data_IF_276933563207
#
_entry.id   IF_276933563207
#
_cell.length_a   1.000
_cell.length_b   1.000
_cell.length_c   1.000
_cell.angle_alpha   90.00
_cell.angle_beta   90.00
_cell.angle_gamma   90.00
#
_symmetry.space_group_name_H-M   'P 1'
#
loop_
_entity.id
_entity.type
_entity.pdbx_description
1 polymer ?
#
# COMPACT_ATOMS: atom_id res chain seq x y z
N UNK A 1 -52.80 6.19 53.17
CA UNK A 1 -51.25 6.47 52.43
C UNK A 1 -50.27 5.91 53.31
N UNK A 2 -50.24 4.47 52.70
CA UNK A 2 -48.70 3.89 52.94
C UNK A 2 -47.22 4.70 52.23
N UNK A 3 -46.31 4.91 52.79
CA UNK A 3 -45.46 5.17 52.07
C UNK A 3 -44.07 3.94 52.72
N UNK A 4 -44.05 3.32 52.11
CA UNK A 4 -43.32 2.13 52.10
C UNK A 4 -41.93 3.05 51.65
N UNK A 5 -41.40 3.16 53.15
CA UNK A 5 -39.18 3.43 52.57
C UNK A 5 -39.01 2.50 52.85
N UNK A 6 -38.75 2.24 51.36
CA UNK A 6 -37.52 1.67 50.89
C UNK A 6 -35.88 2.05 51.41
N UNK A 7 -35.81 1.13 52.55
CA UNK A 7 -34.68 0.74 53.37
C UNK A 7 -33.62 0.81 52.25
N UNK A 8 -33.36 2.26 51.81
CA UNK A 8 -32.10 2.68 50.53
C UNK A 8 -30.57 2.90 51.42
N UNK A 9 -30.09 1.36 50.97
CA UNK A 9 -28.38 1.62 51.53
C UNK A 9 -27.90 2.85 51.28
N UNK A 10 -27.16 3.67 52.33
CA UNK A 10 -26.46 4.72 51.77
C UNK A 10 -24.83 4.21 51.66
N UNK A 11 -24.80 4.45 50.44
CA UNK A 11 -23.82 4.03 49.43
C UNK A 11 -22.85 5.73 49.68
N UNK A 12 -21.75 5.42 49.42
CA UNK A 12 -20.29 5.95 49.10
C UNK A 12 -20.45 6.19 47.44
N UNK A 13 -19.52 7.01 47.05
CA UNK A 13 -19.73 7.76 45.65
C UNK A 13 -18.89 6.24 44.89
N UNK A 14 -17.94 5.81 45.52
CA UNK A 14 -16.84 4.98 44.92
C UNK A 14 -17.81 3.69 45.13
N UNK A 15 -18.59 3.10 46.05
CA UNK A 15 -19.46 2.17 46.14
C UNK A 15 -20.34 1.94 44.96
N UNK A 16 -21.16 2.88 44.66
CA UNK A 16 -22.23 2.98 43.86
C UNK A 16 -21.33 3.35 42.55
N UNK A 17 -20.36 3.92 42.37
CA UNK A 17 -19.45 3.69 40.96
C UNK A 17 -19.12 2.16 40.82
N UNK A 18 -18.19 1.84 41.55
CA UNK A 18 -18.10 0.46 41.43
C UNK A 18 -19.11 -0.79 41.25
N UNK A 19 -20.51 -0.73 41.67
CA UNK A 19 -21.36 -1.31 41.30
C UNK A 19 -21.63 -0.75 40.30
N UNK A 20 -22.28 -0.04 39.71
CA UNK A 20 -22.59 0.49 38.21
C UNK A 20 -21.52 -0.21 37.39
N UNK A 21 -20.07 -0.13 36.90
CA UNK A 21 -19.22 -0.69 36.95
C UNK A 21 -19.82 -2.04 36.57
N UNK A 22 -19.67 -2.93 37.36
CA UNK A 22 -19.76 -4.26 37.35
C UNK A 22 -20.83 -4.37 36.98
N UNK A 23 -22.15 -3.86 37.33
CA UNK A 23 -23.37 -4.23 36.06
C UNK A 23 -23.15 -4.31 34.83
N UNK A 24 -22.61 -3.55 34.41
CA UNK A 24 -21.92 -2.73 33.14
C UNK A 24 -21.06 -3.91 32.38
N UNK A 25 -19.89 -4.03 32.96
CA UNK A 25 -18.72 -5.18 32.54
C UNK A 25 -19.65 -6.37 32.53
N UNK A 26 -20.31 -6.98 33.85
CA UNK A 26 -21.09 -8.16 33.24
C UNK A 26 -22.04 -8.43 32.24
N UNK A 27 -23.10 -7.29 32.07
CA UNK A 27 -23.61 -7.48 31.36
C UNK A 27 -23.38 -6.93 29.33
N UNK A 28 -22.36 -6.60 29.31
CA UNK A 28 -21.38 -5.81 27.81
C UNK A 28 -20.26 -6.66 28.00
N UNK A 29 -20.15 -7.90 28.48
CA UNK A 29 -18.94 -8.08 28.57
C UNK A 29 -18.01 -8.39 26.90
N UNK A 30 -19.42 -8.61 25.45
CA UNK A 30 -18.82 -9.16 24.25
C UNK A 30 -20.15 -8.01 23.76
N UNK A 31 -19.96 -6.93 23.14
CA UNK A 31 -20.39 -6.22 22.23
C UNK A 31 -20.13 -6.41 20.38
N UNK A 32 -20.90 -5.64 20.13
CA UNK A 32 -20.48 -5.02 18.25
C UNK A 32 -21.20 -4.01 18.31
N UNK A 33 -20.55 -2.88 17.81
CA UNK A 33 -21.31 -1.57 18.40
C UNK A 33 -20.95 -1.35 16.27
N UNK A 34 -21.72 -0.89 15.58
CA UNK A 34 -21.69 0.05 14.54
C UNK A 34 -21.77 1.41 15.15
N UNK A 35 -20.35 2.59 13.96
CA UNK A 35 -20.73 4.24 14.24
C UNK A 35 -19.35 4.45 13.10
N UNK A 36 -19.48 5.82 13.09
CA UNK A 36 -18.68 6.29 12.81
C UNK A 36 -17.56 6.90 13.50
N UNK A 37 -16.30 6.25 13.05
CA UNK A 37 -14.87 7.02 14.37
C UNK A 37 -14.90 8.59 13.55
N UNK A 38 -15.27 8.93 15.14
CA UNK A 38 -14.85 10.74 15.27
C UNK A 38 -12.99 10.80 15.70
N UNK A 39 -12.87 11.70 16.25
CA UNK A 39 -11.53 12.05 16.78
C UNK A 39 -10.71 11.03 16.92
N UNK A 40 -9.63 10.99 16.38
CA UNK A 40 -8.62 9.39 16.81
C UNK A 40 -7.33 10.55 17.47
N UNK A 41 -6.51 9.76 18.61
CA UNK A 41 -5.60 10.50 19.35
C UNK A 41 -5.20 9.07 19.23
N UNK A 42 -3.65 9.37 19.09
CA UNK A 42 -2.63 8.14 19.11
C UNK A 42 -1.31 8.91 19.56
N UNK A 43 -1.44 9.16 20.93
CA UNK A 43 -0.38 9.11 22.40
C UNK A 43 1.08 8.09 22.18
N UNK A 44 1.64 8.87 22.22
CA UNK A 44 3.39 8.33 22.52
C UNK A 44 2.76 7.02 23.54
N UNK A 45 2.39 6.47 23.85
CA UNK A 45 2.14 5.33 25.10
C UNK A 45 1.62 3.94 24.04
N UNK A 46 1.15 4.52 22.59
CA UNK A 46 0.70 3.64 21.96
C UNK A 46 -0.20 2.86 21.52
N UNK A 47 -1.53 3.40 23.02
CA UNK A 47 -2.98 3.33 22.85
C UNK A 47 -3.30 4.46 21.83
N UNK A 48 -4.35 3.71 21.11
CA UNK A 48 -5.84 4.46 20.42
C UNK A 48 -6.59 4.89 21.09
N UNK A 49 -7.27 6.28 21.33
CA UNK A 49 -8.05 6.86 22.12
C UNK A 49 -9.38 7.19 20.63
N UNK A 50 -10.16 7.17 20.11
CA UNK A 50 -11.47 7.32 19.67
C UNK A 50 -12.93 7.84 19.68
N UNK A 51 -13.50 8.26 18.98
CA UNK A 51 -14.98 8.53 19.30
C UNK A 51 -15.93 7.59 18.67
N UNK A 52 -16.53 6.91 18.82
CA UNK A 52 -17.44 5.87 17.90
C UNK A 52 -18.59 6.56 18.12
N UNK A 53 -19.22 7.34 16.73
CA UNK A 53 -20.64 8.39 16.72
C UNK A 53 -21.58 7.49 16.04
N UNK A 54 -22.53 7.64 16.04
CA UNK A 54 -23.99 7.73 15.33
C UNK A 54 -24.56 9.11 15.26
N UNK A 55 -25.73 9.36 14.51
CA UNK A 55 -26.42 10.20 14.42
C UNK A 55 -27.12 11.05 15.75
N UNK A 56 -27.00 10.29 16.80
CA UNK A 56 -27.85 10.62 17.99
C UNK A 56 -27.06 10.52 18.91
N UNK A 57 -25.79 9.28 19.16
CA UNK A 57 -24.55 9.29 20.02
C UNK A 57 -23.53 8.90 19.91
N UNK A 58 -22.55 9.90 21.03
CA UNK A 58 -21.23 9.49 20.79
C UNK A 58 -20.73 8.54 22.22
N UNK A 59 -19.73 7.18 22.02
CA UNK A 59 -19.14 6.71 23.18
C UNK A 59 -17.47 6.39 22.69
N UNK A 60 -16.66 6.97 23.52
CA UNK A 60 -14.95 6.84 23.57
C UNK A 60 -14.84 5.52 23.79
N UNK A 61 -13.82 5.05 22.30
CA UNK A 61 -13.39 4.16 21.90
C UNK A 61 -12.03 4.14 22.58
N UNK A 62 -11.47 2.28 23.33
CA UNK A 62 -10.21 2.73 23.74
C UNK A 62 -9.62 1.63 22.98
N UNK A 63 -8.39 1.54 22.41
CA UNK A 63 -7.71 0.39 21.80
C UNK A 63 -6.31 0.42 22.41
N UNK A 64 -6.40 -0.92 23.31
CA UNK A 64 -4.61 -1.16 24.07
C UNK A 64 -3.72 -1.51 23.17
N UNK A 65 -2.49 -0.90 23.47
CA UNK A 65 -1.43 -1.13 22.35
C UNK A 65 -1.22 -2.55 21.70
N UNK A 66 -1.39 -3.49 22.63
CA UNK A 66 -1.31 -5.09 22.11
C UNK A 66 -2.69 -5.47 21.16
N UNK A 67 -3.15 -4.54 21.45
CA UNK A 67 -4.34 -4.93 19.99
C UNK A 67 -4.51 -4.03 18.69
N UNK A 68 -3.85 -2.78 18.99
CA UNK A 68 -3.81 -1.73 18.18
C UNK A 68 -2.68 -2.15 17.71
N UNK A 69 -1.78 -3.04 17.53
CA UNK A 69 -0.47 -3.40 16.71
C UNK A 69 -1.16 -4.89 16.02
N UNK A 70 -2.27 -5.59 15.88
CA UNK A 70 -2.90 -6.78 15.18
C UNK A 70 -4.30 -6.49 14.59
N UNK A 71 -4.79 -4.56 14.62
CA UNK A 71 -5.39 -4.36 13.62
C UNK A 71 -5.77 -4.31 12.43
N UNK A 72 -6.28 -5.12 11.26
CA UNK A 72 -6.35 -4.98 10.03
C UNK A 72 -6.29 -3.63 9.75
N UNK A 73 -7.17 -2.89 10.57
CA UNK A 73 -8.20 -1.68 9.53
C UNK A 73 -7.35 -0.41 11.09
N UNK A 74 -6.51 0.29 10.29
CA UNK A 74 -6.46 1.43 11.58
C UNK A 74 -7.44 2.36 11.57
N UNK A 75 -8.16 2.70 13.10
CA UNK A 75 -9.08 3.45 12.88
C UNK A 75 -9.18 5.40 12.79
N UNK A 76 -9.46 5.58 11.22
CA UNK A 76 -9.55 6.71 10.60
C UNK A 76 -10.75 7.62 10.49
N UNK A 77 -10.60 9.15 11.20
CA UNK A 77 -12.05 9.84 11.07
C UNK A 77 -12.67 9.66 9.82
N UNK A 78 -13.58 9.33 10.39
CA UNK A 78 -14.92 9.66 9.01
C UNK A 78 -15.39 7.90 8.80
N UNK A 79 -14.63 6.90 9.19
CA UNK A 79 -14.42 5.69 8.85
C UNK A 79 -16.12 5.08 9.17
N UNK A 80 -16.39 4.71 8.51
CA UNK A 80 -17.90 4.04 9.51
C UNK A 80 -17.53 2.14 9.70
N UNK A 81 -17.86 1.53 10.56
CA UNK A 81 -17.11 0.58 11.66
C UNK A 81 -17.89 -0.08 12.69
N UNK A 82 -17.24 -1.50 12.43
CA UNK A 82 -18.05 -2.03 13.47
C UNK A 82 -17.05 -2.40 14.37
N UNK A 83 -17.22 -1.94 15.71
CA UNK A 83 -16.05 -2.19 16.81
C UNK A 83 -16.65 -3.60 17.76
N UNK A 84 -15.53 -4.57 17.67
CA UNK A 84 -15.96 -5.42 18.51
C UNK A 84 -14.85 -5.52 20.18
N UNK A 85 -15.75 -5.77 20.91
CA UNK A 85 -15.28 -5.72 22.35
C UNK A 85 -16.21 -5.27 23.62
N UNK A 86 -15.42 -5.02 24.74
CA UNK A 86 -16.74 -4.76 25.83
C UNK A 86 -16.98 -3.44 26.44
N UNK A 87 -17.76 -3.18 27.05
CA UNK A 87 -18.14 -1.75 27.70
C UNK A 87 -17.57 -1.77 29.30
N UNK A 88 -17.36 -0.97 29.21
CA UNK A 88 -16.33 -0.13 30.90
C UNK A 88 -16.72 0.83 31.46
N UNK A 89 -16.16 1.10 32.06
CA UNK A 89 -16.61 2.59 32.96
C UNK A 89 -15.23 3.00 33.58
N UNK A 90 -14.61 4.86 33.10
CA UNK A 90 -13.74 5.25 33.78
C UNK A 90 -14.53 5.77 35.10
N UNK A 91 -13.47 5.13 36.01
CA UNK A 91 -14.62 5.74 37.35
C UNK A 91 -14.06 6.94 38.16
N UNK A 92 -13.18 7.74 37.31
CA UNK A 92 -12.88 9.51 37.71
C UNK A 92 -13.88 9.86 37.29
N UNK A 93 -14.51 9.63 36.61
CA UNK A 93 -15.53 10.50 35.60
C UNK A 93 -17.10 10.08 35.42
N UNK A 94 -17.38 8.71 35.79
CA UNK A 94 -18.44 8.28 35.61
C UNK A 94 -18.98 7.98 34.08
N UNK A 95 -18.01 7.68 33.70
CA UNK A 95 -17.77 8.00 31.73
C UNK A 95 -17.66 6.23 30.89
N UNK A 96 -19.02 6.27 30.48
CA UNK A 96 -18.51 4.76 29.80
C UNK A 96 -17.92 5.10 28.41
N UNK A 97 -17.01 3.84 28.34
CA UNK A 97 -16.34 3.69 27.01
C UNK A 97 -16.30 2.32 26.61
N UNK A 98 -15.94 2.10 25.45
CA UNK A 98 -15.96 0.70 24.63
C UNK A 98 -13.82 0.30 24.77
N UNK A 99 -13.70 -0.88 25.46
CA UNK A 99 -12.39 -1.37 25.29
C UNK A 99 -12.90 -2.34 23.74
N UNK A 100 -11.90 -1.66 22.60
CA UNK A 100 -12.22 -2.41 21.40
C UNK A 100 -10.92 -3.63 20.89
N UNK A 101 -11.60 -4.65 21.04
CA UNK A 101 -10.31 -5.43 20.83
C UNK A 101 -10.41 -5.94 19.39
N UNK A 102 -11.13 -5.68 18.26
CA UNK A 102 -11.07 -5.74 17.02
C UNK A 102 -12.12 -4.62 16.48
N UNK A 103 -11.74 -4.12 15.30
CA UNK A 103 -12.07 -3.03 14.17
C UNK A 103 -12.55 -4.22 12.76
N UNK A 104 -14.06 -4.05 12.17
CA UNK A 104 -14.17 -4.61 11.54
C UNK A 104 -15.13 -3.13 10.22
N UNK A 105 -14.32 -3.24 9.09
CA UNK A 105 -15.04 -1.94 8.42
C UNK A 105 -16.93 -2.09 8.13
N UNK A 106 -17.68 -1.40 8.21
CA UNK A 106 -19.10 -1.56 8.06
C UNK A 106 -19.72 -1.55 6.64
N UNK A 107 -18.93 -2.14 5.60
CA UNK A 107 -18.80 -2.99 4.24
C UNK A 107 -17.67 -1.43 3.40
N UNK A 108 -18.19 -2.24 2.07
CA UNK A 108 -17.28 -1.92 1.15
C UNK A 108 -17.14 0.04 0.69
N UNK A 109 -18.65 0.32 1.00
CA UNK A 109 -18.72 1.84 0.97
C UNK A 109 -18.08 2.88 1.98
N UNK A 110 -17.83 1.93 3.20
CA UNK A 110 -16.77 2.70 3.86
C UNK A 110 -15.44 3.15 3.16
N UNK A 111 -14.74 1.77 3.31
CA UNK A 111 -13.64 1.63 2.33
C UNK A 111 -13.32 2.41 1.12
N UNK A 112 -14.34 2.44 0.43
CA UNK A 112 -14.56 3.55 -0.88
C UNK A 112 -14.51 4.95 -0.36
N UNK A 113 -15.07 5.33 0.46
CA UNK A 113 -15.47 6.73 0.89
C UNK A 113 -14.01 6.78 0.79
N UNK A 114 -13.61 6.40 1.94
CA UNK A 114 -12.29 6.78 2.26
C UNK A 114 -10.97 7.02 1.72
N UNK A 115 -11.14 5.75 0.62
CA UNK A 115 -10.20 6.21 -0.09
C UNK A 115 -9.95 6.97 -1.29
N UNK A 116 -11.20 7.37 -1.72
CA UNK A 116 -11.79 9.21 -2.40
C UNK A 116 -11.31 9.95 -1.96
N UNK A 117 -11.79 10.21 -0.15
CA UNK A 117 -10.75 11.34 0.68
C UNK A 117 -9.12 11.33 0.52
N UNK A 118 -8.97 10.28 0.31
CA UNK A 118 -6.89 9.88 0.23
C UNK A 118 -6.62 10.37 -0.81
N UNK A 119 -7.15 9.82 -1.67
CA UNK A 119 -7.28 10.29 -2.83
C UNK A 119 -6.85 12.01 -3.52
N UNK A 120 -7.96 12.84 -2.90
CA UNK A 120 -8.51 14.26 -3.36
C UNK A 120 -7.45 14.88 -2.49
N UNK A 121 -7.30 14.63 -1.18
CA UNK A 121 -5.54 14.69 -0.36
C UNK A 121 -4.46 14.87 -1.49
N UNK A 122 -4.05 13.61 -1.42
CA UNK A 122 -2.99 13.22 -2.31
C UNK A 122 -2.96 14.34 -3.68
N UNK A 123 -4.07 14.22 -4.58
CA UNK A 123 -3.71 14.87 -5.64
C UNK A 123 -3.79 16.04 -5.42
N UNK A 124 -4.24 17.41 -4.97
CA UNK A 124 -3.86 18.38 -4.03
C UNK A 124 -2.94 18.61 -3.68
N UNK A 125 -1.82 17.61 -3.26
CA UNK A 125 -0.96 17.99 -2.89
C UNK A 125 0.06 17.60 -4.21
N UNK A 126 -0.72 17.51 -4.94
CA UNK A 126 0.11 17.11 -6.69
C UNK A 126 1.24 15.65 -7.16
N UNK A 127 1.11 14.72 -5.87
CA UNK A 127 1.52 13.47 -5.99
C UNK A 127 1.62 12.67 -7.04
N UNK A 128 0.69 12.73 -7.69
CA UNK A 128 -0.22 12.45 -8.77
C UNK A 128 -0.04 12.31 -10.40
N UNK A 129 1.03 13.86 -10.64
CA UNK A 129 1.28 15.00 -11.85
C UNK A 129 2.12 13.89 -13.14
N UNK A 130 1.67 13.98 -13.97
CA UNK A 130 2.48 13.68 -14.52
C UNK A 130 4.08 13.93 -15.07
N UNK A 131 3.96 15.39 -14.54
CA UNK A 131 5.66 16.27 -14.23
C UNK A 131 6.79 15.02 -13.49
N UNK A 132 6.02 14.86 -12.23
CA UNK A 132 7.07 13.56 -11.69
C UNK A 132 7.27 12.31 -11.77
N UNK A 133 6.78 11.82 -13.25
CA UNK A 133 6.97 10.78 -13.35
C UNK A 133 8.26 10.28 -14.07
N UNK A 134 8.91 9.07 -13.71
CA UNK A 134 10.61 9.02 -14.48
C UNK A 134 10.20 8.37 -15.29
N UNK A 135 11.29 8.00 -16.44
CA UNK A 135 10.85 7.31 -17.31
C UNK A 135 11.40 6.41 -16.94
N UNK A 136 10.63 4.91 -17.38
CA UNK A 136 11.39 3.95 -17.47
C UNK A 136 12.94 3.42 -18.27
N UNK A 137 13.95 2.96 -17.92
CA UNK A 137 15.05 2.69 -18.45
C UNK A 137 14.63 1.33 -19.99
N UNK A 138 14.93 1.82 -21.07
CA UNK A 138 14.98 1.44 -22.00
C UNK A 138 15.68 -0.20 -21.60
N UNK A 139 16.95 -0.38 -21.63
CA UNK A 139 17.57 -1.62 -21.40
C UNK A 139 17.99 -1.22 -19.85
N UNK A 140 17.34 -1.92 -18.71
CA UNK A 140 17.58 -2.21 -17.31
C UNK A 140 18.68 -2.84 -17.19
N UNK A 141 19.33 -2.98 -16.62
CA UNK A 141 20.84 -4.43 -16.00
C UNK A 141 20.02 -5.13 -14.85
N UNK A 142 19.74 -4.58 -14.17
CA UNK A 142 19.08 -5.07 -13.09
C UNK A 142 17.33 -4.67 -12.69
N UNK A 143 16.53 -5.32 -12.37
CA UNK A 143 15.41 -5.55 -11.87
C UNK A 143 14.94 -5.66 -10.45
N UNK A 144 14.46 -4.65 -9.31
CA UNK A 144 14.03 -4.82 -8.10
C UNK A 144 12.87 -5.65 -8.44
N UNK A 145 12.11 -6.52 -7.91
CA UNK A 145 10.83 -7.16 -7.27
C UNK A 145 10.75 -7.37 -6.37
N UNK A 146 9.33 -6.12 -6.05
CA UNK A 146 9.10 -6.33 -4.55
C UNK A 146 7.00 -6.90 -4.33
N UNK A 147 7.27 -8.37 -3.93
CA UNK A 147 6.46 -9.24 -4.31
C UNK A 147 6.60 -10.52 -3.05
N UNK A 148 5.06 -11.11 -3.33
CA UNK A 148 5.22 -12.49 -2.41
C UNK A 148 6.06 -13.20 -2.94
N UNK A 149 7.23 -14.33 -1.98
CA UNK A 149 7.93 -15.04 -2.58
C UNK A 149 7.57 -16.19 -2.80
N UNK A 150 6.34 -16.69 -2.47
CA UNK A 150 5.90 -17.82 -2.99
C UNK A 150 4.79 -18.36 -4.17
N UNK A 151 4.23 -16.55 -4.47
CA UNK A 151 3.22 -16.67 -5.49
C UNK A 151 3.55 -16.90 -6.84
N UNK A 152 2.77 -17.16 -7.57
CA UNK A 152 2.43 -17.77 -8.84
C UNK A 152 3.32 -16.24 -10.25
N UNK A 153 3.04 -14.87 -9.21
CA UNK A 153 3.08 -13.56 -9.97
C UNK A 153 4.73 -13.48 -9.86
N UNK A 154 5.82 -13.78 -8.88
CA UNK A 154 7.04 -13.94 -9.08
C UNK A 154 7.58 -14.92 -10.18
N UNK A 155 6.54 -15.67 -10.14
CA UNK A 155 7.29 -17.13 -11.29
C UNK A 155 6.98 -16.70 -12.63
N UNK A 156 5.72 -15.66 -12.95
CA UNK A 156 5.03 -15.60 -14.14
C UNK A 156 6.13 -13.88 -14.74
N UNK A 157 6.87 -12.93 -13.36
CA UNK A 157 7.44 -12.00 -14.05
C UNK A 157 9.02 -12.79 -14.59
N UNK A 158 9.22 -13.38 -13.71
CA UNK A 158 10.64 -13.73 -13.79
C UNK A 158 10.52 -14.69 -15.36
N UNK A 159 9.46 -15.49 -15.72
CA UNK A 159 9.72 -16.54 -17.03
C UNK A 159 9.54 -15.29 -17.78
N UNK A 160 8.60 -14.56 -17.75
CA UNK A 160 8.72 -13.18 -19.27
C UNK A 160 9.88 -12.54 -19.23
N UNK A 161 10.52 -12.21 -18.28
CA UNK A 161 12.00 -11.78 -18.45
C UNK A 161 12.98 -12.32 -18.64
N UNK A 162 12.98 -13.61 -18.67
CA UNK A 162 13.79 -14.40 -19.31
C UNK A 162 13.44 -14.71 -20.87
N UNK A 163 11.94 -15.14 -21.19
CA UNK A 163 12.02 -15.15 -22.28
C UNK A 163 12.74 -13.71 -23.43
N UNK A 164 12.09 -12.67 -22.66
CA UNK A 164 12.23 -11.08 -23.69
C UNK A 164 13.07 -10.72 -23.53
N UNK A 165 14.04 -10.85 -22.68
CA UNK A 165 15.58 -10.00 -22.28
C UNK A 165 15.94 -10.92 -21.21
N UNK A 166 16.64 -11.76 -20.75
CA UNK A 166 17.27 -11.89 -19.70
C UNK A 166 18.50 -11.53 -19.39
N UNK A 167 18.22 -10.97 -17.33
CA UNK A 167 18.88 -9.76 -17.09
C UNK A 167 18.66 -10.21 -15.63
N UNK A 168 19.37 -9.54 -14.59
CA UNK A 168 19.53 -9.72 -13.31
C UNK A 168 18.45 -9.65 -12.63
N UNK A 169 17.87 -10.14 -11.88
CA UNK A 169 16.39 -10.11 -10.99
C UNK A 169 16.47 -9.63 -9.88
N UNK A 170 16.65 -9.04 -8.96
CA UNK A 170 16.65 -9.02 -7.11
C UNK A 170 15.08 -8.75 -6.80
N UNK A 171 15.01 -10.14 -5.95
CA UNK A 171 13.29 -10.18 -5.37
C UNK A 171 13.35 -9.68 -3.75
N UNK A 172 12.68 -8.81 -3.51
CA UNK A 172 12.53 -8.39 -1.79
C UNK A 172 11.13 -8.86 -1.68
N UNK A 173 11.01 -10.04 -1.04
CA UNK A 173 10.45 -10.56 -0.11
C UNK A 173 8.96 -10.04 0.49
N UNK A 174 8.01 -9.61 0.40
CA UNK A 174 7.32 -8.83 1.25
C UNK A 174 5.54 -9.68 1.21
N UNK A 175 5.07 -9.33 2.39
CA UNK A 175 3.38 -9.91 2.44
C UNK A 175 2.65 -8.83 1.27
N UNK A 176 1.98 -9.38 0.72
CA UNK A 176 1.28 -8.70 -0.33
C UNK A 176 -0.04 -8.27 -0.07
N UNK A 177 -0.47 -8.52 1.04
CA UNK A 177 -1.90 -8.48 1.74
C UNK A 177 -1.42 -8.26 3.89
N UNK A 178 -2.30 -8.04 4.43
CA UNK A 178 -2.83 -7.91 5.61
C UNK A 178 -2.06 -6.71 6.07
N UNK A 179 -2.27 -6.18 7.24
CA UNK A 179 -1.64 -5.21 7.75
C UNK A 179 -0.02 -4.51 7.88
N UNK A 180 0.31 -5.66 7.88
CA UNK A 180 2.06 -5.33 7.82
C UNK A 180 2.03 -4.91 6.18
N UNK A 181 1.78 -5.16 5.26
CA UNK A 181 1.59 -5.05 3.62
C UNK A 181 2.73 -3.48 3.79
N UNK A 182 1.96 -2.66 4.00
CA UNK A 182 2.18 -1.33 4.33
C UNK A 182 3.86 -0.89 4.67
N UNK A 183 3.72 -1.21 5.55
CA UNK A 183 5.08 -1.11 6.40
C UNK A 183 6.68 -1.96 5.43
N UNK A 184 6.04 -3.14 4.93
CA UNK A 184 7.11 -4.08 4.19
C UNK A 184 7.49 -3.69 2.91
N UNK A 185 6.93 -2.95 1.82
CA UNK A 185 6.66 -2.70 0.89
C UNK A 185 7.45 -1.25 1.05
N UNK A 186 7.09 -0.16 2.24
CA UNK A 186 7.81 1.15 2.40
C UNK A 186 9.64 0.28 2.74
N UNK A 187 9.83 -0.05 3.19
CA UNK A 187 10.86 -0.70 4.11
C UNK A 187 11.93 -1.28 2.46
N UNK A 188 11.46 -1.96 1.67
CA UNK A 188 11.71 -2.72 0.59
C UNK A 188 11.75 -1.54 -0.80
N UNK A 189 11.03 -0.84 -0.92
CA UNK A 189 11.78 0.59 -1.40
C UNK A 189 12.39 1.30 -1.27
N UNK A 190 12.51 1.62 0.34
CA UNK A 190 13.84 2.38 0.98
C UNK A 190 15.04 1.47 0.76
N UNK A 191 14.92 0.35 1.21
CA UNK A 191 15.86 -1.14 1.33
C UNK A 191 16.51 -0.59 0.01
N UNK A 192 16.02 -1.29 -1.44
CA UNK A 192 16.75 -0.75 -2.99
C UNK A 192 17.37 -0.22 -3.00
N UNK A 193 17.08 1.14 -2.26
CA UNK A 193 18.01 2.69 -2.42
C UNK A 193 19.40 1.86 -1.76
N UNK A 194 19.52 1.51 -0.96
CA UNK A 194 20.72 1.20 0.55
C UNK A 194 21.48 -0.03 -0.61
N UNK A 195 21.17 -0.74 -1.30
CA UNK A 195 21.76 -2.10 -1.59
C UNK A 195 22.86 -2.07 -2.31
N UNK A 196 23.62 -0.64 -2.86
CA UNK A 196 24.64 -0.47 -3.40
C UNK A 196 25.94 -0.14 -2.26
N UNK A 197 25.63 -0.54 -1.02
CA UNK A 197 26.44 -0.55 0.26
C UNK A 197 26.80 -2.57 0.22
N UNK A 198 26.64 -3.34 -0.37
CA UNK A 198 26.42 -4.32 0.03
C UNK A 198 26.81 -5.27 -1.12
N UNK A 199 27.91 -4.64 -2.07
CA UNK A 199 27.72 -5.62 -3.50
C UNK A 199 27.25 -6.25 -4.64
N UNK A 200 25.93 -5.78 -3.90
CA UNK A 200 25.17 -5.81 -5.26
C UNK A 200 24.41 -4.99 -5.53
N UNK A 201 24.24 -4.72 -6.96
CA UNK A 201 23.87 -3.44 -7.95
C UNK A 201 22.51 -3.36 -7.77
N UNK A 202 22.88 -1.70 -7.59
CA UNK A 202 21.04 -1.06 -6.97
C UNK A 202 20.40 -1.33 -8.74
N UNK A 203 18.69 -1.84 -8.53
CA UNK A 203 18.20 -1.81 -9.19
C UNK A 203 18.12 -0.67 -10.28
N UNK A 204 17.85 -0.79 -11.73
CA UNK A 204 17.81 0.33 -12.76
C UNK A 204 16.32 0.67 -12.84
N UNK A 205 15.11 -0.42 -12.08
CA UNK A 205 14.08 0.14 -12.21
C UNK A 205 13.50 -1.14 -11.00
N UNK A 206 12.11 -0.65 -10.24
CA UNK A 206 11.51 -1.61 -9.25
C UNK A 206 9.89 -1.87 -10.20
N UNK A 207 9.61 -3.07 -9.77
CA UNK A 207 8.31 -3.65 -10.11
C UNK A 207 7.65 -4.00 -8.88
N UNK A 208 6.27 -3.11 -8.17
CA UNK A 208 5.75 -3.36 -7.05
C UNK A 208 4.49 -4.64 -7.73
N UNK A 209 4.27 -5.71 -7.46
CA UNK A 209 3.65 -6.66 -8.16
C UNK A 209 2.80 -7.61 -6.97
N UNK A 210 1.46 -7.45 -7.52
CA UNK A 210 0.37 -8.49 -6.66
C UNK A 210 -0.59 -9.03 -7.39
N UNK A 211 -1.22 -10.42 -7.55
CA UNK A 211 -2.29 -10.86 -8.23
C UNK A 211 -3.52 -10.11 -7.88
N UNK A 212 -4.82 -10.46 -8.59
CA UNK A 212 -5.86 -9.97 -7.99
C UNK A 212 -6.52 -10.26 -6.77
N UNK A 213 -7.45 -9.37 -6.43
CA UNK A 213 -7.72 -9.72 -5.21
C UNK A 213 -9.12 -8.63 -4.59
N UNK A 214 -10.07 -8.67 -3.42
CA UNK A 214 -10.84 -7.65 -3.04
C UNK A 214 -10.24 -6.28 -2.74
N UNK A 215 -11.21 -5.16 -2.43
CA UNK A 215 -10.91 -3.93 -2.12
C UNK A 215 -9.93 -3.89 -0.86
N UNK A 216 -10.12 -4.76 0.02
CA UNK A 216 -9.87 -5.35 1.07
C UNK A 216 -7.86 -5.82 1.38
N UNK A 217 -7.73 -6.63 0.19
CA UNK A 217 -6.87 -7.61 -0.03
C UNK A 217 -5.68 -6.60 -0.36
N UNK A 218 -6.26 -5.57 -1.10
CA UNK A 218 -5.28 -4.29 -1.84
C UNK A 218 -5.28 -3.17 -1.26
N UNK A 219 -6.10 -2.85 0.40
CA UNK A 219 -6.03 -1.59 1.10
C UNK A 219 -4.85 -1.51 1.36
N UNK A 220 -3.57 -2.36 1.86
CA UNK A 220 -2.40 -2.14 1.64
C UNK A 220 -1.50 -0.61 1.38
N UNK A 221 -1.86 -1.09 -0.10
CA UNK A 221 -1.51 -0.41 -1.62
C UNK A 221 -2.00 0.98 -1.63
N UNK A 222 -3.24 1.31 -1.01
CA UNK A 222 -3.83 2.40 -0.66
C UNK A 222 -3.48 3.43 0.57
N UNK A 223 -2.50 2.91 1.18
CA UNK A 223 -1.75 3.59 2.25
C UNK A 223 -0.92 4.25 1.81
N UNK A 224 -1.11 5.77 2.52
CA UNK A 224 -0.65 6.96 2.35
C UNK A 224 0.90 6.91 2.14
N UNK A 225 1.87 5.82 3.53
CA UNK A 225 3.25 6.42 3.59
C UNK A 225 3.64 5.30 2.14
N UNK A 226 2.85 4.24 1.70
CA UNK A 226 3.42 3.35 0.56
C UNK A 226 3.37 4.72 -0.66
N UNK A 227 2.32 5.63 -0.72
CA UNK A 227 2.37 6.42 -2.04
C UNK A 227 3.46 7.56 -1.88
N UNK A 228 3.99 7.90 -0.22
CA UNK A 228 4.96 8.75 -0.27
C UNK A 228 6.17 8.15 -0.34
N UNK A 229 6.48 7.34 -0.11
CA UNK A 229 7.72 6.09 -0.57
C UNK A 229 8.00 5.72 -2.11
N UNK A 230 6.95 6.02 -2.94
CA UNK A 230 6.71 5.57 -4.09
C UNK A 230 7.15 6.80 -4.97
N UNK A 231 6.74 7.84 -4.43
CA UNK A 231 7.12 9.66 -4.69
C UNK A 231 8.11 9.76 -4.72
N UNK A 232 8.53 9.62 -3.22
CA UNK A 232 10.40 10.30 -3.12
C UNK A 232 11.49 8.55 -3.78
N UNK A 233 10.90 8.00 -4.23
CA UNK A 233 11.93 6.75 -5.02
C UNK A 233 12.52 7.47 -5.64
N UNK A 234 14.10 7.34 -6.08
CA UNK A 234 14.53 7.40 -6.94
C UNK A 234 14.91 6.82 -7.99
N UNK A 235 14.37 5.25 -7.57
CA UNK A 235 14.51 4.61 -8.74
C UNK A 235 13.01 4.35 -9.26
N UNK A 236 12.91 4.61 -11.03
CA UNK A 236 11.55 4.26 -11.51
C UNK A 236 10.87 3.52 -10.97
N UNK A 237 10.00 3.61 -10.71
CA UNK A 237 8.69 2.48 -10.43
C UNK A 237 7.41 1.94 -11.20
N UNK A 238 6.86 0.62 -11.44
CA UNK A 238 5.80 -0.09 -12.07
C UNK A 238 5.58 -0.43 -11.15
N UNK A 239 4.28 0.23 -11.20
CA UNK A 239 3.22 -0.94 -10.22
C UNK A 239 2.40 -1.98 -11.29
N UNK A 240 2.18 -3.02 -10.59
CA UNK A 240 1.30 -4.62 -11.30
C UNK A 240 0.09 -4.87 -10.29
N UNK A 241 -0.66 -3.98 -9.76
CA UNK A 241 -1.35 -4.72 -8.78
C UNK A 241 -2.95 -4.67 -8.81
N UNK A 242 -3.57 -5.64 -8.79
CA UNK A 242 -5.24 -5.75 -9.22
C UNK A 242 -5.09 -5.60 -10.64
N UNK A 243 -5.94 -6.06 -11.21
CA UNK A 243 -6.63 -6.36 -12.75
C UNK A 243 -7.08 -4.67 -12.97
N UNK A 244 -7.40 -5.15 -14.50
CA UNK A 244 -7.64 -3.24 -14.82
C UNK A 244 -8.77 -2.47 -14.59
N UNK A 245 -9.72 -2.95 -13.62
CA UNK A 245 -10.62 -2.46 -13.31
C UNK A 245 -10.30 -2.15 -11.51
N UNK A 246 -9.06 -2.01 -10.67
CA UNK A 246 -9.01 -2.29 -9.62
C UNK A 246 -7.91 -1.28 -9.57
N UNK A 247 -7.93 0.08 -9.78
CA UNK A 247 -6.84 1.25 -9.27
C UNK A 247 -6.97 1.28 -7.94
N UNK A 248 -5.43 1.16 -7.67
CA UNK A 248 -4.86 1.54 -6.49
C UNK A 248 -4.32 2.97 -6.28
N UNK A 249 -4.02 3.66 -5.32
CA UNK A 249 -2.88 4.52 -4.80
C UNK A 249 -1.45 4.37 -5.40
N UNK A 250 -1.60 3.58 -5.02
CA UNK A 250 -0.03 3.36 -5.26
C UNK A 250 -0.15 3.74 -7.05
N UNK A 251 -0.97 2.95 -7.60
CA UNK A 251 -1.31 2.76 -9.23
C UNK A 251 -0.92 4.16 -10.19
N UNK A 252 -1.70 4.84 -9.27
CA UNK A 252 -1.63 6.67 -9.58
C UNK A 252 -0.46 7.37 -9.15
N UNK A 253 0.03 6.82 -8.59
CA UNK A 253 1.59 7.54 -8.25
C UNK A 253 2.83 7.05 -8.98
N UNK A 254 2.91 5.57 -8.90
CA UNK A 254 4.05 5.04 -9.85
C UNK A 254 4.26 5.48 -11.05
N UNK A 255 5.51 5.64 -11.58
CA UNK A 255 5.99 6.03 -13.00
C UNK A 255 4.94 5.27 -13.88
N UNK A 256 5.23 4.46 -14.21
CA UNK A 256 4.05 3.75 -14.97
C UNK A 256 3.22 2.48 -14.29
N UNK A 257 2.14 2.40 -14.75
CA UNK A 257 0.86 1.39 -14.42
C UNK A 257 1.23 0.04 -15.87
N UNK A 258 0.64 -0.96 -14.84
CA UNK A 258 0.76 -2.31 -15.63
C UNK A 258 -0.26 -2.99 -15.36
N UNK A 259 -1.82 -3.19 -15.84
CA UNK A 259 -2.76 -4.12 -16.21
C UNK A 259 -2.37 -5.37 -14.98
N UNK A 260 -1.01 -6.04 -14.92
CA UNK A 260 -0.93 -7.54 -14.78
C UNK A 260 0.97 -7.63 -14.37
N UNK A 261 0.86 -8.37 -13.80
CA UNK A 261 2.49 -8.79 -13.45
C UNK A 261 3.46 -8.96 -14.35
N UNK A 262 3.00 -10.26 -15.69
CA UNK A 262 3.57 -10.19 -16.41
C UNK A 262 3.73 -8.77 -17.87
N UNK A 263 2.66 -7.96 -17.76
CA UNK A 263 2.61 -7.02 -18.34
C UNK A 263 3.19 -5.81 -17.90
N UNK A 264 4.03 -5.58 -16.30
CA UNK A 264 5.08 -4.85 -15.89
C UNK A 264 6.54 -5.77 -16.39
N UNK A 265 6.57 -6.49 -16.35
CA UNK A 265 8.38 -7.30 -17.14
C UNK A 265 7.65 -7.08 -18.66
N UNK A 266 6.76 -7.19 -19.55
CA UNK A 266 7.27 -6.90 -20.81
C UNK A 266 7.62 -5.26 -20.77
N UNK A 267 7.01 -4.57 -20.01
CA UNK A 267 7.46 -3.26 -19.79
C UNK A 267 8.46 -2.29 -19.22
N UNK A 268 9.04 -3.34 -18.55
CA UNK A 268 10.47 -3.31 -17.74
C UNK A 268 11.30 -3.83 -18.76
N UNK A 269 11.65 -4.51 -19.73
CA UNK A 269 12.52 -5.01 -20.59
C UNK A 269 12.13 -5.02 -22.41
N UNK A 270 12.87 -4.69 -23.32
CA UNK A 270 12.33 -4.78 -24.43
C UNK A 270 12.61 -6.27 -24.99
N UNK A 271 12.78 -6.75 -25.90
CA UNK A 271 12.79 -8.03 -26.84
C UNK A 271 14.10 -8.22 -27.15
N UNK A 272 14.58 -9.00 -26.79
CA UNK A 272 15.76 -9.49 -27.17
C UNK A 272 16.27 -9.26 -28.89
N UNK A 273 14.89 -10.33 -29.49
CA UNK A 273 15.31 -10.77 -30.36
C UNK A 273 15.00 -9.34 -31.54
N UNK A 274 14.51 -8.42 -31.59
CA UNK A 274 13.85 -7.24 -32.04
C UNK A 274 15.08 -6.83 -32.03
N UNK A 275 15.81 -6.30 -31.23
CA UNK A 275 16.90 -5.34 -30.61
C UNK A 275 18.08 -6.27 -31.82
N UNK A 276 18.18 -7.65 -31.77
CA UNK A 276 19.36 -8.02 -32.71
C UNK A 276 19.20 -7.64 -34.23
N UNK A 277 17.59 -7.85 -34.86
CA UNK A 277 17.50 -7.65 -35.73
C UNK A 277 17.79 -6.18 -36.33
N UNK A 278 17.07 -5.54 -35.80
CA UNK A 278 17.71 -4.11 -35.58
C UNK A 278 19.29 -3.97 -35.81
N UNK A 279 19.88 -4.33 -34.90
CA UNK A 279 21.36 -4.33 -34.83
C UNK A 279 21.82 -5.18 -36.45
N UNK A 280 21.35 -5.77 -36.62
CA UNK A 280 21.74 -6.33 -38.35
C UNK A 280 21.33 -5.29 -38.91
N UNK A 281 20.31 -4.87 -38.79
CA UNK A 281 19.61 -4.05 -40.06
C UNK A 281 20.89 -3.01 -40.26
N UNK A 282 21.24 -1.87 -39.25
CA UNK A 282 22.30 -1.07 -39.15
C UNK A 282 23.39 -1.06 -39.37
N UNK A 283 23.64 -2.19 -39.56
CA UNK A 283 25.31 -3.24 -39.83
C UNK A 283 25.42 -3.58 -41.36
N UNK A 284 24.38 -3.71 -42.46
CA UNK A 284 24.02 -4.14 -43.23
C UNK A 284 23.91 -2.60 -43.76
N UNK A 285 23.16 -1.71 -43.21
CA UNK A 285 23.31 -0.19 -44.07
C UNK A 285 24.34 -0.05 -43.60
N UNK A 286 25.07 0.23 -42.48
CA UNK A 286 26.49 0.75 -42.49
C UNK A 286 27.75 0.31 -43.24
N UNK A 287 27.83 -1.14 -43.85
CA UNK A 287 28.62 -1.61 -44.71
C UNK A 287 28.34 -1.06 -45.97
N UNK A 288 26.82 -1.39 -46.68
CA UNK A 288 26.45 -0.80 -48.38
C UNK A 288 27.21 0.53 -48.15
N UNK A 289 26.70 1.33 -47.38
CA UNK A 289 27.35 2.87 -47.20
C UNK A 289 28.81 3.52 -47.40
N UNK A 290 29.56 2.17 -46.55
CA UNK A 290 31.17 2.43 -46.52
C UNK A 290 31.54 1.96 -48.21
N UNK A 291 31.11 0.68 -48.14
CA UNK A 291 31.36 0.14 -50.23
C UNK A 291 30.49 1.42 -50.48
N UNK A 292 29.79 1.53 -51.15
CA UNK A 292 29.27 3.08 -51.92
C UNK A 292 30.27 4.17 -51.65
N UNK A 293 30.86 4.75 -50.63
CA UNK A 293 31.65 5.53 -50.76
C UNK A 293 33.34 5.52 -50.71
N UNK A 294 33.46 3.89 -50.81
CA UNK A 294 34.91 3.50 -51.60
C UNK A 294 34.93 3.10 -52.88
N UNK A 295 33.42 3.14 -53.30
CA UNK A 295 33.61 2.81 -54.81
C UNK A 295 33.09 4.05 -55.57
N UNK A 296 32.98 5.37 -54.96
CA UNK A 296 33.09 6.13 -55.06
C UNK A 296 34.13 7.44 -55.79
N UNK A 297 34.83 7.07 -54.34
CA UNK A 297 35.73 7.38 -54.13
C UNK A 297 37.47 7.00 -55.13
N UNK A 298 36.86 5.27 -55.40
CA UNK A 298 38.06 4.88 -56.01
C UNK A 298 37.91 5.38 -58.01
N UNK A 299 36.58 5.69 -58.44
CA UNK A 299 35.99 5.84 -59.54
C UNK A 299 36.71 7.55 -60.12
N UNK A 300 36.29 8.14 -58.87
CA UNK A 300 37.19 9.31 -58.94
C UNK A 300 38.09 9.78 -59.07
N UNK A 301 38.95 8.85 -58.71
CA UNK A 301 40.86 8.80 -58.43
C UNK A 301 40.94 8.54 -60.04
N UNK A 302 40.49 7.20 -60.60
CA UNK A 302 40.41 6.73 -61.83
C UNK A 302 40.35 8.03 -63.18
N UNK A 303 39.39 8.79 -62.49
CA UNK A 303 39.04 10.02 -63.66
C UNK A 303 40.18 10.67 -63.56
N UNK A 304 40.79 11.39 -62.34
CA UNK A 304 41.84 12.19 -62.62
C UNK A 304 43.29 11.98 -62.64
N UNK A 305 43.62 10.69 -62.91
CA UNK A 305 44.68 10.08 -63.26
C UNK A 305 44.50 9.86 -64.98
#
# INVERSE_FOLDING_TARGET
>A
MNSTIKNTLELSVSELSNSIKNLIEENFEYVRVRGEIGRVSRPSSGHIYFDLKDNDSVISGIIWKGNALKLEIKPEEGLEVICIGRVTTYKGQSKYQIIVDKIEPAGIGALMALLEKRKKSLEREGLFSKEYKKIIPYIPKTIGVITSPSGAVIRDIIHRIEERFPLEVLVWPVRVQGETCPEEVIDAIEGFHLVDQSNISRPDVIIVARGGGSLEDLWGFNDEGVVRAVFNSKIPIISAIGHETDNTLLDLVADLRAPTPTAAAEKAVPVKDELLLNLHDLFIRLKSSIYRKIKEKTERNMIIS
#
